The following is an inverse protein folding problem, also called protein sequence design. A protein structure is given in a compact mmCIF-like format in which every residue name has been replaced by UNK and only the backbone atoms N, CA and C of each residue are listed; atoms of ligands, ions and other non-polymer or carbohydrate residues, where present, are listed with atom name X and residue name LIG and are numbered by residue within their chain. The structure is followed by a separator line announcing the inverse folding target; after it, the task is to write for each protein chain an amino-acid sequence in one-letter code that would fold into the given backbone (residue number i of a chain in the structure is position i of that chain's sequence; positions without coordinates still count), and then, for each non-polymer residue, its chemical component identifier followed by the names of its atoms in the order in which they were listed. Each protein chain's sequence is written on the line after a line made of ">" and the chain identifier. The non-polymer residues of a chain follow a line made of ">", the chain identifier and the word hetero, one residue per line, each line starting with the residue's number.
data_IF_571394442068
#
_entry.id   IF_571394442068
#
_cell.length_a   1.000
_cell.length_b   1.000
_cell.length_c   1.000
_cell.angle_alpha   90.00
_cell.angle_beta   90.00
_cell.angle_gamma   90.00
#
_symmetry.space_group_name_H-M   'P 1'
#
loop_
_entity.id
_entity.type
_entity.pdbx_description
1 polymer ?
#
# COMPACT_ATOMS: atom_id res chain seq x y z
N UNK A 1 -9.47 29.89 26.68
CA UNK A 1 -9.66 30.37 25.26
C UNK A 1 -8.87 29.13 25.06
N UNK A 2 -9.70 28.71 23.82
CA UNK A 2 -8.94 26.66 23.05
C UNK A 2 -8.42 27.65 21.89
N UNK A 3 -6.92 27.49 21.65
CA UNK A 3 -6.26 27.76 21.01
C UNK A 3 -6.28 26.64 20.04
N UNK A 4 -7.20 27.06 18.47
CA UNK A 4 -7.38 26.35 17.04
C UNK A 4 -5.77 26.10 17.15
N UNK A 5 -5.53 25.15 17.12
CA UNK A 5 -3.59 25.18 15.91
C UNK A 5 -4.58 25.17 14.13
N UNK A 6 -3.64 26.31 13.90
CA UNK A 6 -3.73 26.62 12.44
C UNK A 6 -3.57 25.56 11.64
N UNK A 7 -4.74 24.51 11.59
CA UNK A 7 -3.74 23.83 10.35
C UNK A 7 -3.22 24.28 9.33
N UNK A 8 -1.64 24.35 8.57
CA UNK A 8 -1.70 24.81 7.79
C UNK A 8 -1.63 24.04 6.42
N UNK A 9 -2.95 24.68 5.25
CA UNK A 9 -3.02 23.78 4.29
C UNK A 9 -1.96 24.00 3.10
N UNK A 10 -1.63 22.53 3.25
CA UNK A 10 -0.42 22.05 2.64
C UNK A 10 -0.79 21.63 1.29
N UNK A 11 0.39 21.81 0.44
CA UNK A 11 -0.05 20.86 -1.08
C UNK A 11 0.73 19.63 -1.06
N UNK A 12 0.33 18.87 -1.96
CA UNK A 12 0.68 17.14 -1.98
C UNK A 12 0.66 17.09 -3.27
N UNK A 13 1.75 15.79 -3.85
CA UNK A 13 2.05 15.51 -5.01
C UNK A 13 1.83 14.14 -4.70
N UNK A 14 0.78 13.54 -5.22
CA UNK A 14 0.58 12.11 -5.06
C UNK A 14 0.20 11.13 -6.35
N UNK A 15 1.86 10.47 -6.34
CA UNK A 15 1.36 9.20 -7.64
C UNK A 15 0.02 8.01 -7.54
N UNK A 16 0.47 7.70 -8.53
CA UNK A 16 -0.78 7.00 -7.92
C UNK A 16 -2.61 7.11 -7.49
N UNK A 17 -2.55 8.15 -7.41
CA UNK A 17 -3.73 9.12 -7.19
C UNK A 17 -4.89 8.60 -7.66
N UNK A 18 -5.03 7.95 -8.44
CA UNK A 18 -6.54 7.07 -9.13
C UNK A 18 -6.74 5.97 -9.06
N UNK A 19 -5.31 5.19 -8.08
CA UNK A 19 -5.13 3.42 -7.84
C UNK A 19 -6.04 3.24 -6.58
N UNK A 20 -6.17 1.76 -5.99
CA UNK A 20 -6.92 1.88 -4.88
C UNK A 20 -6.83 2.42 -3.92
N UNK A 21 -5.14 2.20 -3.40
CA UNK A 21 -4.84 3.18 -1.99
C UNK A 21 -5.06 4.56 -2.17
N UNK A 22 -4.44 5.17 -3.34
CA UNK A 22 -4.15 6.36 -3.86
C UNK A 22 -5.10 7.27 -3.71
N UNK A 23 -6.33 6.54 -4.29
CA UNK A 23 -7.72 7.21 -4.33
C UNK A 23 -8.41 7.79 -2.86
N UNK A 24 -7.72 6.90 -1.99
CA UNK A 24 -8.37 7.09 -0.70
C UNK A 24 -7.06 7.77 0.00
N UNK A 25 -5.90 7.95 0.00
CA UNK A 25 -5.36 8.80 0.43
C UNK A 25 -5.34 10.36 0.17
N UNK A 26 -6.15 10.68 -1.46
CA UNK A 26 -6.47 11.71 -2.05
C UNK A 26 -7.83 12.14 -1.12
N UNK A 27 -8.35 11.47 -1.09
CA UNK A 27 -10.17 11.50 0.26
C UNK A 27 -9.52 12.16 1.17
N UNK A 28 -8.78 11.34 1.83
CA UNK A 28 -8.14 11.43 3.28
C UNK A 28 -7.73 13.40 2.93
N UNK A 29 -6.53 13.51 2.52
CA UNK A 29 -6.40 14.46 2.41
C UNK A 29 -7.01 15.73 2.16
N UNK A 30 -8.03 15.69 1.05
CA UNK A 30 -9.05 17.25 1.12
C UNK A 30 -9.46 16.97 2.34
N UNK A 31 -9.98 16.17 2.99
CA UNK A 31 -10.65 16.13 3.92
C UNK A 31 -9.87 16.32 5.14
N UNK A 32 -8.99 16.64 5.53
CA UNK A 32 -8.09 17.13 6.05
C UNK A 32 -7.69 18.77 5.53
N UNK A 33 -8.23 19.33 4.89
CA UNK A 33 -7.84 20.67 4.18
C UNK A 33 -6.84 20.63 3.63
N UNK A 34 -5.59 19.66 3.00
CA UNK A 34 -5.31 19.80 2.22
C UNK A 34 -5.35 20.33 0.87
N UNK A 35 -4.41 20.60 -0.30
CA UNK A 35 -4.35 20.45 -1.54
C UNK A 35 -3.91 19.21 -1.99
N UNK A 36 -4.21 18.96 -3.33
CA UNK A 36 -3.73 17.76 -4.14
C UNK A 36 -3.73 18.29 -5.40
N UNK A 37 -1.89 17.87 -6.10
CA UNK A 37 -1.76 17.77 -7.02
C UNK A 37 -1.96 15.63 -7.48
N UNK A 38 -2.21 14.79 -8.17
CA UNK A 38 -2.82 14.04 -8.09
C UNK A 38 -1.78 13.68 -10.08
N UNK A 39 -0.96 12.60 -9.93
CA UNK A 39 -0.65 12.34 -11.92
C UNK A 39 -1.23 11.54 -11.97
N UNK A 40 -1.70 11.68 -13.82
CA UNK A 40 -2.30 10.92 -14.05
C UNK A 40 -1.95 10.63 -15.34
N UNK A 41 -1.64 8.91 -15.71
CA UNK A 41 -1.29 8.70 -17.08
C UNK A 41 -2.06 8.46 -18.38
N UNK A 42 -3.39 8.86 -18.20
CA UNK A 42 -4.51 8.70 -18.91
C UNK A 42 -5.65 10.11 -18.85
N UNK A 43 -6.01 9.95 -20.06
CA UNK A 43 -7.86 11.47 -20.05
C UNK A 43 -8.90 10.64 -18.83
N UNK A 44 -9.10 9.48 -18.63
CA UNK A 44 -9.99 8.66 -17.89
C UNK A 44 -9.35 8.73 -16.24
N UNK A 45 -7.74 9.01 -16.26
CA UNK A 45 -7.00 9.25 -14.67
C UNK A 45 -7.23 10.84 -14.60
N UNK A 46 -7.10 11.66 -15.12
CA UNK A 46 -7.62 13.21 -15.35
C UNK A 46 -8.81 13.45 -14.93
N UNK A 47 -9.80 13.18 -15.78
CA UNK A 47 -11.20 13.07 -15.56
C UNK A 47 -11.69 12.95 -14.04
N UNK A 48 -11.11 11.64 -13.35
CA UNK A 48 -11.71 10.89 -12.16
C UNK A 48 -10.89 11.97 -10.86
N UNK A 49 -9.58 12.93 -11.26
CA UNK A 49 -9.23 13.99 -10.48
C UNK A 49 -9.85 14.93 -10.28
N UNK A 50 -10.25 15.80 -11.58
CA UNK A 50 -10.67 16.68 -12.19
C UNK A 50 -12.48 16.73 -11.28
N UNK A 51 -13.09 15.34 -11.48
CA UNK A 51 -14.32 15.07 -10.88
C UNK A 51 -14.42 15.22 -9.32
N UNK A 52 -13.06 15.63 -8.86
CA UNK A 52 -12.71 15.41 -6.99
C UNK A 52 -12.07 16.98 -6.99
N UNK A 53 -12.11 18.20 -8.06
CA UNK A 53 -11.10 19.04 -7.69
C UNK A 53 -9.85 19.35 -7.60
N UNK A 54 -9.10 17.74 -7.75
CA UNK A 54 -8.33 18.06 -7.44
C UNK A 54 -6.97 18.57 -8.80
N UNK A 55 -5.97 19.04 -8.49
CA UNK A 55 -5.18 19.59 -9.48
C UNK A 55 -4.94 18.38 -10.46
N UNK A 56 -4.67 18.26 -11.80
CA UNK A 56 -4.14 17.21 -12.67
C UNK A 56 -2.87 17.46 -12.91
N UNK A 57 -1.57 16.95 -12.83
CA UNK A 57 -0.23 17.06 -13.59
C UNK A 57 -0.21 15.54 -14.43
N UNK A 58 -0.28 16.12 -15.40
CA UNK A 58 -0.40 15.05 -16.90
C UNK A 58 0.99 14.33 -16.80
N UNK A 59 1.49 13.23 -16.81
CA UNK A 59 2.20 12.25 -16.75
C UNK A 59 2.38 10.97 -16.47
N UNK A 60 3.50 10.14 -16.85
CA UNK A 60 3.71 8.87 -16.62
C UNK A 60 5.01 8.64 -15.54
N UNK A 61 5.20 7.62 -15.06
CA UNK A 61 6.31 7.56 -14.10
C UNK A 61 7.88 7.43 -14.88
N UNK A 62 8.00 7.43 -16.22
CA UNK A 62 8.93 7.72 -17.14
C UNK A 62 9.29 8.82 -17.45
N UNK A 63 8.29 10.30 -17.14
CA UNK A 63 8.38 11.60 -17.47
C UNK A 63 8.96 12.22 -16.14
N UNK A 64 10.12 11.83 -15.94
CA UNK A 64 11.26 12.79 -14.68
C UNK A 64 11.17 14.06 -14.55
N UNK A 65 11.38 14.76 -15.65
CA UNK A 65 11.03 16.64 -15.83
C UNK A 65 9.80 16.87 -14.89
N UNK A 66 8.78 16.28 -15.32
CA UNK A 66 7.59 16.25 -14.75
C UNK A 66 7.00 16.00 -13.52
N UNK A 67 7.60 14.42 -12.86
CA UNK A 67 8.20 14.24 -12.34
C UNK A 67 8.34 15.59 -10.86
N UNK A 68 9.97 15.90 -11.25
CA UNK A 68 10.42 17.19 -10.14
C UNK A 68 9.76 18.16 -10.33
N UNK A 69 9.27 18.74 -11.75
CA UNK A 69 8.34 19.72 -11.69
C UNK A 69 7.16 19.57 -10.40
N UNK A 70 6.43 18.82 -10.39
CA UNK A 70 5.19 18.17 -9.72
C UNK A 70 5.96 18.63 -8.25
N UNK A 71 6.67 18.34 -7.83
CA UNK A 71 7.42 17.92 -6.68
C UNK A 71 8.29 18.58 -6.01
N UNK A 72 8.93 19.54 -6.90
CA UNK A 72 8.79 21.24 -6.54
C UNK A 72 7.84 21.91 -6.21
N UNK A 73 7.03 22.16 -6.69
CA UNK A 73 5.87 23.06 -6.34
C UNK A 73 4.61 22.59 -5.59
N UNK A 74 5.11 21.52 -4.85
CA UNK A 74 4.49 20.92 -3.95
C UNK A 74 5.63 20.95 -2.25
N UNK A 75 4.35 20.76 -1.29
CA UNK A 75 5.20 20.64 -0.01
C UNK A 75 5.71 19.18 0.28
N UNK A 76 5.14 18.30 -0.21
CA UNK A 76 5.47 17.00 -0.07
C UNK A 76 5.14 16.09 -1.17
N UNK A 77 5.09 14.71 -1.16
CA UNK A 77 4.85 13.78 -2.21
C UNK A 77 4.79 12.13 -1.60
N UNK A 78 3.30 11.82 -1.35
CA UNK A 78 3.38 10.34 -1.81
C UNK A 78 3.65 9.69 -3.02
N UNK A 79 4.36 8.61 -2.96
CA UNK A 79 4.44 7.77 -4.32
C UNK A 79 4.08 6.61 -3.85
N UNK A 80 2.66 6.59 -4.40
CA UNK A 80 1.71 5.03 -4.51
C UNK A 80 2.23 4.19 -5.82
N UNK A 81 2.43 5.13 -7.06
CA UNK A 81 1.79 4.03 -8.41
C UNK A 81 3.30 3.68 -8.66
N UNK A 82 2.70 1.97 -8.96
CA UNK A 82 3.67 0.76 -9.23
C UNK A 82 2.99 0.64 -10.90
N UNK A 83 3.33 -0.03 -11.48
CA UNK A 83 2.81 -1.17 -12.44
C UNK A 83 2.91 -2.63 -11.69
N UNK A 84 1.72 -2.84 -11.90
CA UNK A 84 1.50 -4.46 -11.32
C UNK A 84 1.13 -5.30 -12.91
N UNK A 85 1.65 -5.15 -13.84
CA UNK A 85 1.99 -6.08 -14.19
C UNK A 85 3.31 -7.11 -14.07
N UNK A 86 3.14 -7.91 -13.04
CA UNK A 86 4.07 -8.91 -11.99
C UNK A 86 5.03 -10.05 -13.54
N UNK A 87 4.26 -9.88 -14.80
CA UNK A 87 5.06 -10.42 -15.71
C UNK A 87 6.47 -9.49 -16.07
N UNK A 88 6.60 -8.27 -15.79
CA UNK A 88 8.05 -7.35 -16.30
C UNK A 88 7.89 -6.59 -14.32
N UNK A 89 7.96 -7.52 -13.20
CA UNK A 89 8.24 -6.94 -12.15
C UNK A 89 9.62 -6.25 -12.15
N UNK A 90 10.86 -6.64 -12.47
CA UNK A 90 12.18 -6.36 -12.59
C UNK A 90 12.27 -4.84 -13.61
N UNK A 91 11.57 -4.99 -14.16
CA UNK A 91 11.53 -3.81 -15.43
C UNK A 91 10.80 -2.55 -14.03
N UNK A 92 9.37 -3.01 -13.94
CA UNK A 92 8.56 -1.97 -12.87
C UNK A 92 9.40 -1.51 -11.88
N UNK A 93 9.90 -2.24 -11.20
CA UNK A 93 11.19 -2.05 -10.21
C UNK A 93 12.15 -1.05 -10.64
N UNK A 94 13.06 -1.28 -11.81
CA UNK A 94 14.25 -0.22 -12.29
C UNK A 94 13.06 1.20 -12.73
N UNK A 95 12.26 1.58 -13.38
CA UNK A 95 11.05 2.38 -13.22
C UNK A 95 10.56 3.28 -12.01
N UNK A 96 10.31 2.22 -11.30
CA UNK A 96 9.85 2.39 -9.92
C UNK A 96 11.13 3.52 -8.92
N UNK A 97 12.09 3.14 -9.33
CA UNK A 97 13.19 3.52 -8.54
C UNK A 97 13.36 4.53 -9.52
N UNK A 98 13.81 5.05 -10.52
CA UNK A 98 14.08 5.91 -11.93
C UNK A 98 13.24 7.38 -11.41
N UNK A 99 11.93 7.23 -10.95
CA UNK A 99 10.70 7.92 -10.97
C UNK A 99 11.32 8.56 -9.15
N UNK A 100 11.35 7.83 -8.31
CA UNK A 100 11.56 7.92 -7.02
C UNK A 100 12.53 9.18 -6.75
N UNK A 101 14.03 8.49 -7.81
CA UNK A 101 15.14 9.18 -7.83
C UNK A 101 14.59 10.71 -7.98
N UNK A 102 14.01 10.87 -9.51
CA UNK A 102 13.74 12.13 -10.03
C UNK A 102 13.07 12.78 -8.73
N UNK A 103 11.52 12.09 -8.12
CA UNK A 103 11.26 13.25 -7.43
C UNK A 103 11.89 13.51 -6.25
N UNK A 104 12.53 12.73 -5.81
CA UNK A 104 13.81 12.95 -4.66
C UNK A 104 14.60 14.67 -4.68
N UNK A 105 15.21 14.04 -6.19
CA UNK A 105 16.21 15.15 -6.60
C UNK A 105 15.65 16.46 -6.20
N UNK A 106 14.27 16.82 -6.57
CA UNK A 106 13.72 17.87 -6.76
C UNK A 106 13.67 18.56 -4.93
N UNK A 107 13.55 17.09 -4.36
CA UNK A 107 13.55 17.40 -2.33
C UNK A 107 14.97 18.30 -1.62
N UNK A 108 15.79 17.49 -2.55
CA UNK A 108 16.76 17.73 -1.84
C UNK A 108 16.88 18.69 -0.76
N UNK A 109 17.74 18.83 0.10
CA UNK A 109 17.94 19.63 1.24
C UNK A 109 16.51 20.58 1.74
N UNK A 110 15.55 20.33 0.97
CA UNK A 110 14.33 21.01 1.72
C UNK A 110 13.40 20.46 2.86
N UNK A 111 14.06 19.60 3.47
CA UNK A 111 13.21 18.89 4.31
C UNK A 111 12.16 18.45 4.57
N UNK A 112 10.97 18.62 3.11
CA UNK A 112 9.69 18.08 2.50
C UNK A 112 9.69 16.39 2.71
N UNK A 113 8.94 16.10 2.89
CA UNK A 113 8.39 15.06 2.91
C UNK A 113 8.62 14.50 1.86
N UNK A 114 9.10 12.76 1.54
CA UNK A 114 8.90 12.01 0.37
C UNK A 114 8.50 10.87 0.78
N UNK A 115 7.15 10.18 1.20
CA UNK A 115 6.88 9.03 1.17
C UNK A 115 6.79 8.58 0.13
N UNK A 116 7.16 6.81 0.73
CA UNK A 116 7.24 5.51 -0.89
C UNK A 116 6.65 4.67 -0.52
N UNK A 117 5.72 4.03 -1.05
CA UNK A 117 5.23 2.68 -0.50
C UNK A 117 5.75 1.23 -1.15
N UNK A 118 5.80 0.32 -0.15
CA UNK A 118 6.31 -0.90 -0.43
C UNK A 118 5.19 -1.95 0.58
N UNK A 119 5.71 -3.17 0.87
CA UNK A 119 4.95 -4.23 1.06
C UNK A 119 5.53 -4.84 2.24
N UNK A 120 4.93 -5.46 3.35
CA UNK A 120 5.26 -5.95 4.46
C UNK A 120 5.51 -7.94 3.76
N UNK A 121 5.51 -8.22 2.56
CA UNK A 121 5.85 -9.44 1.94
C UNK A 121 6.91 -9.64 1.74
N UNK A 122 7.66 -8.43 1.97
CA UNK A 122 9.16 -8.47 1.86
C UNK A 122 9.83 -8.86 2.90
N UNK A 123 9.23 -8.54 4.21
CA UNK A 123 9.62 -9.67 5.66
C UNK A 123 9.48 -10.66 5.83
N UNK A 124 9.35 -11.25 5.12
CA UNK A 124 8.30 -13.05 5.92
C UNK A 124 9.24 -13.60 5.93
N UNK A 125 8.79 -14.15 7.16
CA UNK A 125 9.55 -15.16 8.41
C UNK A 125 8.84 -15.97 9.01
N UNK A 126 8.95 -17.13 8.56
CA UNK A 126 8.02 -18.48 9.11
C UNK A 126 7.65 -18.15 10.42
N UNK A 127 6.72 -18.37 10.89
CA UNK A 127 5.93 -18.34 12.50
C UNK A 127 6.45 -16.85 13.24
N UNK A 128 7.24 -15.73 12.60
CA UNK A 128 7.36 -14.63 13.06
C UNK A 128 6.91 -13.60 12.72
N UNK A 129 6.62 -12.64 13.87
CA UNK A 129 5.86 -10.98 13.76
C UNK A 129 6.80 -10.08 13.78
N UNK A 130 6.78 -9.71 12.24
CA UNK A 130 7.85 -8.29 11.74
C UNK A 130 7.61 -7.01 12.39
N UNK A 131 8.07 -6.44 12.91
CA UNK A 131 7.99 -4.89 13.33
C UNK A 131 8.65 -3.75 12.12
N UNK A 132 8.41 -2.69 12.20
CA UNK A 132 9.21 -1.62 11.54
C UNK A 132 10.64 -1.69 11.30
N UNK A 133 11.10 -2.31 12.53
CA UNK A 133 12.66 -2.22 12.59
C UNK A 133 13.18 -3.46 11.96
N UNK A 134 12.25 -4.50 11.52
CA UNK A 134 12.63 -6.08 10.77
C UNK A 134 12.85 -5.81 9.54
N UNK A 135 14.32 -5.88 9.03
CA UNK A 135 15.27 -5.73 7.62
C UNK A 135 14.27 -6.75 7.11
N UNK A 136 14.58 -5.97 5.36
CA UNK A 136 13.83 -7.09 4.81
C UNK A 136 14.56 -8.14 4.09
N UNK A 137 14.03 -9.42 3.87
CA UNK A 137 14.80 -10.91 3.61
C UNK A 137 14.98 -10.66 1.93
N UNK A 138 16.54 -10.85 2.30
CA UNK A 138 17.43 -10.47 0.88
C UNK A 138 17.37 -11.86 0.19
N UNK A 139 16.89 -12.68 0.58
CA UNK A 139 16.46 -14.26 -0.07
C UNK A 139 14.70 -14.41 -0.77
N UNK A 140 14.18 -13.31 -0.20
CA UNK A 140 12.79 -12.99 -0.75
C UNK A 140 12.61 -12.97 -2.39
N UNK A 141 11.78 -13.83 -2.73
CA UNK A 141 11.40 -13.39 -4.57
C UNK A 141 11.07 -12.15 -4.53
N UNK A 142 10.60 -11.35 -3.30
CA UNK A 142 10.19 -9.64 -3.34
C UNK A 142 11.06 -9.16 -3.19
N UNK A 143 12.46 -9.31 -2.84
CA UNK A 143 13.55 -8.47 -2.84
C UNK A 143 14.27 -7.02 -3.95
N UNK A 144 13.49 -7.34 -5.10
CA UNK A 144 13.41 -6.69 -6.27
C UNK A 144 12.88 -5.50 -6.00
N UNK A 145 11.53 -5.20 -5.79
CA UNK A 145 11.27 -3.85 -5.02
C UNK A 145 11.94 -3.74 -3.53
N UNK A 146 12.27 -3.92 -2.64
CA UNK A 146 12.69 -3.82 -1.69
C UNK A 146 14.04 -3.13 -1.95
N UNK A 147 15.36 -3.22 -2.56
CA UNK A 147 16.17 -2.83 -2.81
C UNK A 147 15.78 -1.14 -2.91
N UNK A 148 14.04 -0.61 -2.95
CA UNK A 148 14.08 0.86 -3.28
C UNK A 148 14.07 1.11 -1.85
N UNK A 149 13.66 0.33 -0.94
CA UNK A 149 13.06 0.71 0.15
C UNK A 149 14.67 1.58 0.96
N UNK A 150 15.66 0.37 0.84
CA UNK A 150 16.94 1.14 1.41
C UNK A 150 17.45 1.86 0.70
N UNK A 151 17.49 2.95 -0.96
CA UNK A 151 17.37 3.61 -1.63
C UNK A 151 16.06 5.20 -1.11
N UNK A 152 15.53 4.70 -0.62
CA UNK A 152 14.46 5.58 0.16
C UNK A 152 14.98 5.84 1.05
N UNK A 153 15.21 5.29 2.47
CA UNK A 153 15.89 5.49 3.22
C UNK A 153 16.92 6.33 3.92
N UNK A 154 18.01 6.00 2.78
CA UNK A 154 19.33 6.52 2.75
C UNK A 154 19.01 8.33 2.40
N UNK A 155 17.89 8.72 1.42
CA UNK A 155 17.87 9.99 1.22
C UNK A 155 17.40 10.81 2.51
N UNK A 156 16.90 10.08 3.48
CA UNK A 156 17.45 11.28 5.04
C UNK A 156 18.66 11.63 5.02
N UNK A 157 20.02 11.44 4.86
CA UNK A 157 21.19 11.82 5.05
C UNK A 157 21.12 13.12 3.71
N UNK A 158 20.28 12.98 2.85
CA UNK A 158 20.00 13.87 1.62
C UNK A 158 19.01 15.44 2.18
N UNK A 159 19.04 15.40 3.41
CA UNK A 159 17.88 16.42 3.73
C UNK A 159 16.65 16.12 3.21
N UNK A 160 16.07 15.40 2.64
CA UNK A 160 14.65 14.98 3.00
C UNK A 160 14.26 14.02 3.81
N UNK A 161 12.68 14.43 4.12
CA UNK A 161 12.26 13.91 4.92
C UNK A 161 11.26 12.57 4.37
N UNK A 162 12.14 11.60 3.81
CA UNK A 162 12.16 10.27 3.68
C UNK A 162 11.42 9.36 4.45
N UNK A 163 10.62 8.84 4.11
CA UNK A 163 9.90 7.27 4.94
C UNK A 163 8.99 6.45 4.21
N UNK A 164 8.80 5.29 4.64
CA UNK A 164 8.76 4.34 4.01
C UNK A 164 7.08 3.51 4.34
N UNK A 165 6.49 3.24 3.73
CA UNK A 165 4.94 2.76 4.13
C UNK A 165 5.05 1.24 3.67
N UNK A 166 4.64 0.08 4.59
CA UNK A 166 4.39 -1.05 4.04
C UNK A 166 3.20 -1.30 3.83
N UNK A 167 2.58 -1.56 3.03
CA UNK A 167 1.23 -2.25 3.24
C UNK A 167 1.35 -3.81 3.67
N UNK A 168 0.22 -3.79 3.89
CA UNK A 168 -0.46 -4.75 4.12
C UNK A 168 -0.80 -5.84 2.71
N UNK A 169 -0.33 -6.95 2.53
CA UNK A 169 -1.11 -8.11 1.64
C UNK A 169 -2.68 -7.95 0.91
N UNK A 170 -3.24 -7.94 2.45
CA UNK A 170 -4.22 -7.76 2.07
C UNK A 170 -4.78 -5.92 2.80
N UNK A 171 -4.50 -5.33 1.57
CA UNK A 171 -5.48 -3.94 1.79
C UNK A 171 -6.42 -3.99 1.46
N UNK A 172 -7.74 -3.74 2.20
CA UNK A 172 -9.32 -4.29 1.82
C UNK A 172 -10.05 -2.99 1.69
N UNK A 173 -11.01 -2.91 1.52
CA UNK A 173 -12.32 -2.32 1.46
C UNK A 173 -12.95 -1.97 0.15
N UNK A 174 -13.99 -1.00 -0.05
CA UNK A 174 -14.90 -1.47 -1.54
C UNK A 174 -13.96 -0.65 -2.72
N UNK A 175 -13.86 -1.43 -3.87
CA UNK A 175 -13.37 -1.33 -5.10
C UNK A 175 -12.32 -2.46 -4.96
N UNK A 176 -11.72 -2.81 -4.15
CA UNK A 176 -10.37 -3.45 -3.75
C UNK A 176 -10.69 -4.79 -5.39
N UNK A 177 -9.08 -4.55 -6.31
CA UNK A 177 -9.09 -5.53 -7.18
C UNK A 177 -7.35 -6.30 -6.85
N UNK A 178 -6.93 -6.10 -5.52
CA UNK A 178 -5.84 -6.92 -4.92
C UNK A 178 -6.20 -8.83 -4.51
N UNK A 179 -5.10 -8.66 -3.86
CA UNK A 179 -5.27 -10.10 -3.60
C UNK A 179 -6.49 -10.96 -3.06
N UNK A 180 -6.71 -10.37 -1.99
CA UNK A 180 -8.41 -11.04 -1.61
C UNK A 180 -8.97 -10.83 -2.99
N UNK A 181 -9.68 -9.92 -3.42
CA UNK A 181 -10.29 -9.68 -4.63
C UNK A 181 -9.82 -11.00 -5.73
N UNK A 182 -8.74 -11.49 -5.85
CA UNK A 182 -8.51 -12.26 -6.72
C UNK A 182 -8.82 -13.75 -6.19
N UNK A 183 -8.40 -14.19 -5.11
CA UNK A 183 -8.93 -15.13 -4.07
C UNK A 183 -9.98 -15.81 -4.68
N UNK A 184 -11.45 -14.35 -4.37
CA UNK A 184 -12.83 -14.44 -4.28
C UNK A 184 -13.24 -14.66 -5.48
N UNK A 185 -12.28 -14.68 -6.69
CA UNK A 185 -12.88 -14.42 -8.24
C UNK A 185 -12.67 -15.79 -8.47
N UNK A 186 -11.43 -16.21 -8.08
CA UNK A 186 -11.38 -17.47 -8.07
C UNK A 186 -12.12 -18.45 -7.35
N UNK A 187 -12.80 -18.33 -6.25
CA UNK A 187 -13.42 -19.26 -5.45
C UNK A 187 -15.05 -19.07 -6.36
N UNK A 188 -15.14 -18.28 -6.64
CA UNK A 188 -16.46 -17.64 -7.75
C UNK A 188 -16.64 -19.02 -8.99
N UNK A 189 -15.14 -19.07 -9.30
CA UNK A 189 -14.71 -19.37 -10.81
C UNK A 189 -14.56 -20.97 -10.69
N UNK A 190 -14.62 -21.82 -9.38
CA UNK A 190 -14.10 -22.75 -9.51
C UNK A 190 -15.16 -23.75 -8.69
N UNK A 191 -16.32 -22.83 -8.20
CA UNK A 191 -16.75 -23.16 -7.19
C UNK A 191 -16.57 -23.15 -5.82
N UNK A 192 -15.54 -23.25 -5.42
CA UNK A 192 -14.54 -23.78 -3.96
C UNK A 192 -14.17 -22.68 -3.62
N UNK A 193 -13.53 -22.33 -2.25
CA UNK A 193 -13.26 -21.62 -1.65
C UNK A 193 -11.40 -22.15 -0.59
N UNK A 194 -10.33 -21.93 -1.38
CA UNK A 194 -9.43 -22.40 -0.89
C UNK A 194 -8.41 -21.96 -0.02
N UNK A 195 -7.51 -22.78 1.18
CA UNK A 195 -6.56 -22.53 2.12
C UNK A 195 -5.76 -23.58 1.54
N UNK A 196 -4.26 -23.22 2.34
CA UNK A 196 -3.40 -24.37 2.04
C UNK A 196 -3.20 -24.68 3.48
N UNK A 197 -2.67 -26.40 3.12
CA UNK A 197 -2.68 -27.21 4.29
C UNK A 197 -4.04 -27.11 5.55
N UNK A 198 -2.75 -26.80 6.69
CA UNK A 198 -3.63 -26.40 7.97
C UNK A 198 -4.43 -25.25 7.79
N UNK A 199 -3.98 -24.21 6.92
CA UNK A 199 -4.46 -22.82 6.96
C UNK A 199 -4.12 -21.52 8.44
N UNK A 200 -3.11 -22.58 9.02
CA UNK A 200 -1.92 -21.84 9.88
C UNK A 200 -1.76 -20.79 9.13
N UNK A 201 -1.36 -20.40 8.06
CA UNK A 201 -0.13 -19.30 7.33
C UNK A 201 -1.19 -17.90 8.11
N UNK A 202 -0.73 -16.92 7.87
CA UNK A 202 -1.31 -15.17 8.02
C UNK A 202 -1.00 -14.49 7.57
N UNK A 203 -2.29 -13.51 7.33
CA UNK A 203 -1.78 -12.14 7.02
C UNK A 203 -2.16 -11.13 7.07
N UNK A 204 -1.24 -10.18 7.84
CA UNK A 204 -1.65 -8.68 8.09
C UNK A 204 -2.49 -8.07 6.99
N UNK A 205 -3.77 -7.44 7.70
CA UNK A 205 -4.39 -6.32 6.88
C UNK A 205 -4.92 -4.90 7.26
N UNK A 206 -5.31 -4.36 6.51
CA UNK A 206 -5.40 -2.97 6.89
C UNK A 206 -6.38 -2.64 5.71
N UNK A 207 -7.66 -1.92 6.00
CA UNK A 207 -8.62 -0.76 5.54
C UNK A 207 -7.97 0.09 4.43
N UNK A 208 -8.29 0.48 3.73
CA UNK A 208 -7.76 1.00 2.34
C UNK A 208 -7.78 2.84 3.13
N UNK A 209 -8.79 3.13 3.87
CA UNK A 209 -8.94 4.62 4.37
C UNK A 209 -8.09 4.46 5.85
N UNK A 210 -8.14 3.45 6.95
CA UNK A 210 -7.02 3.56 7.72
C UNK A 210 -5.58 3.58 7.04
N UNK A 211 -5.03 3.20 5.59
CA UNK A 211 -3.91 3.39 5.52
C UNK A 211 -4.02 4.72 5.03
N UNK A 212 -4.82 5.15 4.16
CA UNK A 212 -5.08 6.42 3.91
C UNK A 212 -4.20 7.53 5.08
N UNK A 213 -5.05 7.73 6.13
CA UNK A 213 -4.67 7.85 7.08
C UNK A 213 -3.17 8.35 7.51
N UNK A 214 -2.73 6.88 7.60
CA UNK A 214 -1.43 6.93 7.71
C UNK A 214 -0.69 7.64 6.96
N UNK A 215 -0.65 7.68 5.27
CA UNK A 215 -0.10 8.50 5.07
C UNK A 215 -0.27 9.83 4.93
N UNK A 216 -1.51 10.64 5.24
CA UNK A 216 -1.44 11.31 6.17
C UNK A 216 -0.54 12.08 6.64
N UNK A 217 -0.71 10.91 7.94
CA UNK A 217 -0.05 11.57 9.01
C UNK A 217 1.64 11.14 8.61
N UNK A 218 1.88 10.37 7.93
CA UNK A 218 3.92 10.25 7.56
C UNK A 218 4.06 11.50 6.60
N UNK A 219 3.00 11.96 5.79
CA UNK A 219 3.32 13.36 5.44
C UNK A 219 2.79 14.63 6.36
N UNK A 220 2.62 14.57 7.22
CA UNK A 220 2.21 16.10 7.94
C UNK A 220 3.54 15.48 9.05
N UNK A 221 3.91 14.66 9.76
CA UNK A 221 5.08 14.52 10.69
C UNK A 221 5.70 13.20 10.49
N UNK A 222 5.66 12.55 9.72
CA UNK A 222 6.74 11.41 9.58
C UNK A 222 8.12 11.59 9.94
N UNK A 223 9.06 10.69 10.60
CA UNK A 223 10.27 10.89 10.73
C UNK A 223 11.44 10.53 9.95
N UNK A 224 12.33 11.13 9.13
CA UNK A 224 13.34 10.98 8.40
C UNK A 224 13.92 9.70 8.61
N UNK A 225 13.81 8.75 7.41
CA UNK A 225 14.56 7.85 7.41
C UNK A 225 13.67 7.14 8.04
N UNK A 226 12.35 7.08 8.23
CA UNK A 226 11.82 5.86 9.00
C UNK A 226 10.70 4.96 8.15
N UNK A 227 10.90 3.94 8.72
CA UNK A 227 9.57 3.07 8.29
C UNK A 227 8.04 3.01 8.46
N UNK A 228 6.91 2.65 8.15
CA UNK A 228 6.04 2.75 9.05
C UNK A 228 4.96 1.42 8.20
N UNK A 229 4.18 0.68 9.11
CA UNK A 229 3.47 -0.20 9.23
C UNK A 229 1.79 0.03 8.73
N UNK A 230 1.55 0.09 7.62
CA UNK A 230 -0.20 0.06 7.62
C UNK A 230 -0.54 -1.45 7.72
N UNK A 231 -0.85 -1.81 8.99
CA UNK A 231 -1.18 -2.33 9.74
C UNK A 231 -2.57 -2.36 10.72
N UNK A 232 -3.50 -2.90 10.45
CA UNK A 232 -5.15 -2.72 11.35
C UNK A 232 -4.99 -3.96 12.09
N UNK A 233 -4.27 -5.58 11.50
CA UNK A 233 -4.86 -6.44 11.95
C UNK A 233 -3.57 -7.19 11.81
N UNK A 234 -2.72 -7.85 12.69
CA UNK A 234 -1.32 -8.24 12.68
C UNK A 234 -1.26 -9.67 11.90
N UNK A 235 -2.24 -10.53 12.24
CA UNK A 235 -2.02 -11.53 11.64
C UNK A 235 -3.37 -12.56 11.38
N UNK A 236 -4.39 -12.56 10.14
CA UNK A 236 -5.29 -12.94 9.69
C UNK A 236 -5.17 -14.36 9.21
N UNK A 237 -5.51 -15.34 9.64
CA UNK A 237 -5.23 -16.83 9.24
C UNK A 237 -5.95 -16.85 7.75
N UNK A 238 -5.35 -17.30 6.65
CA UNK A 238 -5.64 -17.70 5.43
C UNK A 238 -7.03 -18.72 5.58
N UNK A 239 -6.85 -19.49 6.32
CA UNK A 239 -8.15 -20.31 6.47
C UNK A 239 -9.38 -19.39 7.21
N UNK A 240 -9.54 -18.73 8.04
CA UNK A 240 -10.50 -17.94 8.25
C UNK A 240 -10.73 -16.99 6.98
N UNK A 241 -10.01 -16.64 6.48
CA UNK A 241 -10.39 -15.74 5.17
C UNK A 241 -11.28 -16.37 4.06
N UNK A 242 -10.68 -18.06 3.65
CA UNK A 242 -11.06 -18.87 2.63
C UNK A 242 -12.69 -19.20 3.49
N UNK A 243 -12.94 -19.33 4.59
CA UNK A 243 -14.17 -19.83 5.38
C UNK A 243 -15.22 -18.32 5.05
N UNK A 244 -14.44 -17.34 5.38
CA UNK A 244 -15.51 -15.80 5.22
C UNK A 244 -15.95 -16.34 3.39
N UNK A 245 -14.76 -15.95 2.62
CA UNK A 245 -15.40 -16.12 1.39
C UNK A 245 -16.27 -17.39 1.26
N UNK A 246 -16.20 -18.15 1.47
CA UNK A 246 -16.90 -19.42 1.38
C UNK A 246 -17.91 -19.37 1.78
N UNK A 247 -18.26 -18.79 3.08
CA UNK A 247 -19.84 -18.59 3.63
C UNK A 247 -20.01 -17.01 2.69
N UNK A 248 -19.52 -16.00 2.21
CA UNK A 248 -20.38 -15.11 1.36
C UNK A 248 -20.72 -15.12 0.25
N UNK A 249 -20.12 -16.44 -0.34
CA UNK A 249 -20.12 -16.94 -1.96
C UNK A 249 -21.15 -18.34 -1.88
N UNK A 250 -21.26 -18.87 -1.04
CA UNK A 250 -21.85 -19.78 -0.18
C UNK A 250 -21.13 -20.98 -1.37
N UNK A 251 -19.92 -21.30 -0.97
CA UNK A 251 -19.34 -22.23 -1.50
C UNK A 251 -18.59 -22.96 -0.52
N UNK A 252 -18.21 -24.04 -0.83
CA UNK A 252 -17.64 -25.48 0.06
C UNK A 252 -15.98 -24.64 0.16
N UNK A 253 -15.29 -24.81 1.30
CA UNK A 253 -13.71 -24.88 1.71
C UNK A 253 -13.32 -25.64 1.70
N UNK A 254 -12.14 -25.61 0.85
CA UNK A 254 -11.14 -26.79 1.29
C UNK A 254 -9.86 -26.86 1.52
N UNK A 255 -9.52 -27.57 1.93
CA UNK A 255 -7.78 -27.24 2.02
C UNK A 255 -7.23 -28.07 0.67
N UNK A 256 -5.94 -27.28 -0.11
CA UNK A 256 -5.06 -27.77 -1.14
C UNK A 256 -3.75 -27.72 -0.76
N UNK A 257 -2.77 -27.87 -1.56
CA UNK A 257 -1.93 -28.01 -2.20
C UNK A 257 -1.16 -26.67 -2.37
N UNK A 258 0.26 -26.36 -2.10
CA UNK A 258 0.71 -24.90 -2.76
C UNK A 258 0.57 -24.96 -4.32
N UNK A 259 0.61 -26.20 -4.68
CA UNK A 259 0.46 -26.70 -6.39
C UNK A 259 -0.59 -25.98 -6.73
N UNK A 260 -1.56 -27.03 -6.13
CA UNK A 260 -3.17 -26.49 -6.74
C UNK A 260 -3.39 -25.22 -6.02
N UNK A 261 -3.01 -24.46 -5.26
CA UNK A 261 -3.02 -22.97 -4.76
C UNK A 261 -2.59 -22.11 -6.11
N UNK A 262 -1.46 -22.14 -6.78
CA UNK A 262 -0.59 -21.91 -7.60
C UNK A 262 -1.34 -21.82 -8.77
N UNK A 263 -1.90 -22.84 -9.35
CA UNK A 263 -2.55 -23.06 -10.40
C UNK A 263 -4.03 -22.85 -10.71
N UNK A 264 -4.54 -22.19 -9.85
CA UNK A 264 -5.71 -21.80 -9.66
C UNK A 264 -6.05 -20.42 -9.31
N UNK A 265 -4.61 -19.52 -8.86
CA UNK A 265 -4.80 -18.13 -8.20
C UNK A 265 -3.96 -17.79 -9.00
N UNK A 266 -3.23 -18.43 -9.79
CA UNK A 266 -1.50 -17.79 -10.45
C UNK A 266 -0.72 -16.98 -8.99
N UNK A 267 -0.07 -16.43 -9.84
CA UNK A 267 1.12 -15.36 -9.71
C UNK A 267 0.58 -15.39 -7.85
N UNK A 268 -0.79 -15.10 -6.97
CA UNK A 268 -1.06 -15.11 -5.51
C UNK A 268 -1.03 -16.34 -5.18
N UNK A 269 -0.82 -17.33 -5.58
CA UNK A 269 -0.92 -18.75 -4.87
C UNK A 269 0.48 -18.69 -3.81
N UNK A 270 1.37 -18.35 -4.85
CA UNK A 270 2.79 -17.91 -3.88
C UNK A 270 2.76 -17.30 -2.59
N UNK A 271 2.15 -15.85 -2.27
CA UNK A 271 1.92 -14.85 -1.42
C UNK A 271 1.49 -15.99 -0.25
N UNK A 272 0.06 -16.39 -0.80
CA UNK A 272 -0.84 -16.69 -0.27
C UNK A 272 -0.60 -18.58 0.28
N UNK A 273 0.65 -19.11 0.13
CA UNK A 273 1.57 -19.85 0.66
C UNK A 273 2.35 -19.32 2.03
N UNK A 274 2.81 -17.97 1.68
CA UNK A 274 3.58 -17.11 2.52
C UNK A 274 3.00 -16.96 4.06
N UNK A 275 3.81 -17.40 5.40
CA UNK A 275 3.40 -16.95 6.09
C UNK A 275 3.54 -15.48 6.76
N UNK A 276 2.78 -14.29 6.42
CA UNK A 276 3.09 -12.35 6.97
C UNK A 276 2.62 -12.46 8.38
N UNK A 277 3.22 -11.73 8.82
CA UNK A 277 2.89 -11.41 10.29
C UNK A 277 3.06 -10.20 10.55
N UNK A 278 2.97 -9.48 10.68
CA UNK A 278 3.36 -7.76 10.75
C UNK A 278 3.12 -6.91 11.92
N UNK A 279 3.35 -6.16 12.78
CA UNK A 279 3.03 -5.33 13.56
C UNK A 279 3.04 -3.64 13.53
N UNK A 280 1.71 -3.33 13.55
CA UNK A 280 2.14 -1.51 13.46
C UNK A 280 2.58 -0.80 14.58
N UNK A 281 3.19 -1.75 16.23
CA UNK A 281 3.38 -1.24 17.10
C UNK A 281 4.21 0.60 17.51
N UNK A 282 4.95 0.79 16.45
CA UNK A 282 5.51 1.77 16.23
C UNK A 282 5.26 2.61 15.62
N UNK A 283 4.52 2.20 14.51
CA UNK A 283 3.78 3.24 13.41
C UNK A 283 2.59 3.70 14.59
N UNK A 284 2.00 3.35 15.69
CA UNK A 284 1.11 3.95 15.96
C UNK A 284 1.85 4.59 17.68
N UNK A 285 2.92 4.24 17.60
CA UNK A 285 3.32 4.76 18.57
C UNK A 285 3.97 6.39 18.36
N UNK A 286 4.96 6.34 17.15
CA UNK A 286 5.36 7.26 16.81
C UNK A 286 4.10 8.40 15.95
N UNK A 287 3.39 8.01 15.14
CA UNK A 287 2.28 9.11 14.56
C UNK A 287 1.37 8.66 15.18
N UNK A 288 0.74 8.44 16.54
CA UNK A 288 -0.79 8.21 17.15
C UNK A 288 -1.43 8.13 16.09
N UNK A 289 -1.43 7.41 15.10
CA UNK A 289 -2.14 6.36 13.94
C UNK A 289 -2.84 5.47 14.72
N UNK A 290 -4.42 4.98 14.35
CA UNK A 290 -5.19 4.20 14.94
C UNK A 290 -6.09 3.88 14.08
N UNK A 291 -5.79 2.25 13.51
CA UNK A 291 -6.97 1.63 12.81
C UNK A 291 -8.60 1.47 13.30
N UNK A 292 -8.96 1.95 12.80
CA UNK A 292 -10.46 2.23 13.55
C UNK A 292 -11.55 1.79 12.15
N UNK A 293 -11.35 1.50 11.13
CA UNK A 293 -12.33 0.62 9.81
C UNK A 293 -12.43 -0.56 10.38
N UNK A 294 -13.45 -1.54 9.48
CA UNK A 294 -13.78 -2.74 9.48
C UNK A 294 -12.60 -3.51 9.43
N UNK A 295 -12.35 -4.53 10.16
CA UNK A 295 -11.54 -5.66 10.01
C UNK A 295 -11.91 -6.33 8.38
N UNK A 296 -10.70 -7.31 8.15
CA UNK A 296 -11.04 -7.77 6.51
C UNK A 296 -11.95 -8.84 6.81
N UNK A 297 -12.35 -9.57 7.55
CA UNK A 297 -13.69 -10.18 7.77
C UNK A 297 -14.58 -9.93 7.78
N UNK A 298 -15.09 -8.71 8.51
CA UNK A 298 -16.27 -8.08 8.22
C UNK A 298 -16.74 -7.23 6.88
N UNK A 299 -15.64 -6.86 6.35
CA UNK A 299 -15.70 -6.69 4.69
C UNK A 299 -16.23 -7.81 3.81
N UNK A 300 -15.68 -9.13 4.31
CA UNK A 300 -15.47 -10.16 3.48
C UNK A 300 -17.25 -10.46 3.51
N UNK A 301 -17.28 -10.33 4.98
CA UNK A 301 -18.89 -10.90 5.64
C UNK A 301 -19.79 -10.14 4.44
N UNK A 302 -19.80 -8.85 4.40
CA UNK A 302 -20.55 -7.49 4.10
C UNK A 302 -20.64 -7.97 2.28
N UNK A 303 -19.69 -8.58 1.44
CA UNK A 303 -20.26 -9.00 0.59
C UNK A 303 -19.14 -7.94 -0.50
N UNK A 304 -17.97 -7.22 0.14
CA UNK A 304 -17.15 -6.61 -0.43
C UNK A 304 -16.45 -7.63 -1.74
N UNK A 305 -16.54 -8.43 -1.60
CA UNK A 305 -16.05 -9.26 -2.94
C UNK A 305 -16.81 -10.14 -3.31
N UNK A 306 -18.26 -9.82 -3.49
CA UNK A 306 -18.98 -10.63 -3.87
C UNK A 306 -19.46 -10.37 -5.33
#
# INVERSE_FOLDING_TARGET
>A
MSYKPINLTMKFLITGATGFVGSAVVDELLAAGHSVVGLARSDASAALLQAKGVQVLRGTLADHSVLKQGASECEGVAHLAFDHDFAKFAENAVEERAAIEALASALEGTNKPLVVTSGTMAMVRENLVGSEDTPVDMESPMKIRTATETVVLALAARGIRSSVVRLAPSVHGDGDRGFVYRISAAAKEHGESLYIGQGSNCWPAVHRRDAARLYRLALEKGVAGSRYHAVGEEAVPTRAIAEAIGQSLQVPVVSKTVQDAVQRLGFVGYPFAADSRASSTKTQQELGWTPREATLLEDIGKGVYN
#
